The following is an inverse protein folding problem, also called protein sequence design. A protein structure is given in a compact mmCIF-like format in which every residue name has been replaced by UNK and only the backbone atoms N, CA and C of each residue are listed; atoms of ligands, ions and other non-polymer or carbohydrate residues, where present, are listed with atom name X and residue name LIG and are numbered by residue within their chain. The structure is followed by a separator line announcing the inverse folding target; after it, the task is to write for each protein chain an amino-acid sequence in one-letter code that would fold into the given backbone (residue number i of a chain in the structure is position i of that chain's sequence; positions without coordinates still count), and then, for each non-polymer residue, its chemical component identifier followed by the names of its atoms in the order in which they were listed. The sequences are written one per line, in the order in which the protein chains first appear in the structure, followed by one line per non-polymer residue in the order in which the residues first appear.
data_IF_334720758389
#
_entry.id   IF_334720758389
#
_cell.length_a   1.000
_cell.length_b   1.000
_cell.length_c   1.000
_cell.angle_alpha   90.00
_cell.angle_beta   90.00
_cell.angle_gamma   90.00
#
_symmetry.space_group_name_H-M   'P 1'
#
loop_
_entity.id
_entity.type
_entity.pdbx_description
1 polymer ?
#
# COMPACT_ATOMS: atom_id res chain seq x y z
N UNK A 1 -1.14 34.98 31.01
CA UNK A 1 -2.56 35.43 31.13
C UNK A 1 -3.03 34.17 30.52
N UNK A 2 -4.21 33.81 30.98
CA UNK A 2 -4.83 32.38 30.53
C UNK A 2 -5.94 32.79 29.99
N UNK A 3 -6.22 31.56 28.76
CA UNK A 3 -7.82 31.79 28.18
C UNK A 3 -8.33 32.36 28.94
N UNK A 4 -8.89 31.58 30.45
CA UNK A 4 -10.18 32.77 31.26
C UNK A 4 -9.43 33.72 31.50
N UNK A 5 -8.55 34.55 31.45
CA UNK A 5 -8.38 36.29 31.85
C UNK A 5 -8.75 36.82 30.63
N UNK A 6 -8.04 36.16 29.76
CA UNK A 6 -8.41 36.95 28.14
C UNK A 6 -9.82 36.92 27.64
N UNK A 7 -11.29 35.31 28.29
CA UNK A 7 -12.28 35.85 27.75
C UNK A 7 -13.03 36.85 28.84
N UNK A 8 -12.24 37.38 29.87
CA UNK A 8 -13.00 37.84 31.01
C UNK A 8 -12.79 39.11 30.45
N UNK A 9 -11.28 39.23 30.21
CA UNK A 9 -10.76 40.47 29.48
C UNK A 9 -11.54 41.50 28.51
N UNK A 10 -11.76 40.31 27.25
CA UNK A 10 -12.53 41.05 26.20
C UNK A 10 -14.08 41.13 26.46
N UNK A 11 -14.62 40.32 27.59
CA UNK A 11 -15.96 40.17 27.50
C UNK A 11 -16.19 41.75 28.60
N UNK A 12 -15.20 42.27 29.81
CA UNK A 12 -15.67 43.66 29.80
C UNK A 12 -14.80 44.84 29.81
N UNK A 13 -14.35 44.43 28.33
CA UNK A 13 -14.24 45.95 27.55
C UNK A 13 -14.40 45.92 26.15
N UNK A 14 -15.43 46.81 26.36
CA UNK A 14 -15.71 47.50 24.84
C UNK A 14 -14.61 47.63 23.87
N UNK A 15 -14.59 46.98 23.00
CA UNK A 15 -12.89 46.83 21.99
C UNK A 15 -13.69 47.23 20.39
N UNK A 16 -12.61 48.17 19.96
CA UNK A 16 -13.07 49.18 18.62
C UNK A 16 -11.64 48.94 17.45
N UNK A 17 -11.57 48.18 16.17
CA UNK A 17 -11.25 47.82 15.45
C UNK A 17 -10.82 49.66 14.76
N UNK A 18 -9.33 50.56 14.99
CA UNK A 18 -9.23 51.81 14.12
C UNK A 18 -9.65 51.79 12.70
N UNK A 19 -10.30 52.65 12.19
CA UNK A 19 -10.58 52.83 10.62
C UNK A 19 -9.38 52.65 9.85
N UNK A 20 -8.02 52.61 9.71
CA UNK A 20 -7.27 52.00 9.20
C UNK A 20 -7.10 50.48 9.80
N UNK A 21 -7.76 49.43 10.33
CA UNK A 21 -7.36 48.43 10.93
C UNK A 21 -6.31 47.69 10.78
N UNK A 22 -4.95 48.98 11.72
CA UNK A 22 -4.11 49.15 12.26
C UNK A 22 -3.69 48.80 13.71
N UNK A 23 -5.25 49.19 14.49
CA UNK A 23 -4.72 49.05 16.19
C UNK A 23 -6.62 48.95 16.41
N UNK A 24 -6.59 48.33 17.35
CA UNK A 24 -7.11 47.46 18.24
C UNK A 24 -7.49 48.62 19.48
N UNK A 25 -8.33 49.08 19.96
CA UNK A 25 -8.62 50.09 20.53
C UNK A 25 -10.35 49.12 21.99
N UNK A 26 -9.78 49.82 22.76
CA UNK A 26 -11.00 49.47 23.95
C UNK A 26 -11.18 50.22 24.94
N UNK A 27 -12.55 50.32 25.29
CA UNK A 27 -12.77 51.26 26.42
C UNK A 27 -13.47 50.51 27.54
N UNK A 28 -12.43 50.89 28.53
CA UNK A 28 -12.54 50.14 29.86
C UNK A 28 -13.03 51.71 31.07
N UNK A 29 -13.86 50.78 31.90
CA UNK A 29 -13.85 51.39 32.92
C UNK A 29 -12.84 51.09 34.44
N UNK A 30 -12.21 51.92 34.65
CA UNK A 30 -11.11 51.55 35.92
C UNK A 30 -11.84 51.40 37.36
N UNK A 31 -13.12 51.73 36.93
CA UNK A 31 -14.07 51.65 38.88
C UNK A 31 -14.00 50.48 39.71
N UNK A 32 -14.10 49.25 38.71
CA UNK A 32 -14.02 47.86 38.94
C UNK A 32 -12.90 47.21 38.82
N UNK A 33 -12.40 47.03 40.69
CA UNK A 33 -11.59 46.13 40.68
C UNK A 33 -11.15 45.00 39.82
N UNK A 34 -11.92 44.34 39.37
CA UNK A 34 -11.81 42.99 38.65
C UNK A 34 -10.74 43.38 36.98
N UNK A 35 -11.51 44.59 36.36
CA UNK A 35 -10.93 45.04 34.90
C UNK A 35 -9.68 45.78 35.45
N UNK A 36 -8.97 46.03 36.51
CA UNK A 36 -7.97 46.61 36.71
C UNK A 36 -7.04 45.85 36.89
N UNK A 37 -7.21 44.43 37.81
CA UNK A 37 -6.54 43.58 37.65
C UNK A 37 -6.46 42.41 36.59
N UNK A 38 -7.24 42.43 35.98
CA UNK A 38 -7.46 41.92 34.14
C UNK A 38 -6.32 42.69 32.98
N UNK A 39 -6.31 44.42 33.01
CA UNK A 39 -5.33 45.35 32.81
C UNK A 39 -4.09 45.54 32.82
N UNK A 40 -3.71 45.21 34.77
CA UNK A 40 -2.61 45.19 34.83
C UNK A 40 -1.50 44.17 34.44
N UNK A 41 -2.67 42.32 34.39
CA UNK A 41 -1.87 41.52 34.33
C UNK A 41 -1.91 41.32 32.26
N UNK A 42 -2.95 42.18 31.56
CA UNK A 42 -2.52 42.37 30.14
C UNK A 42 -1.16 43.28 30.06
N UNK A 43 -1.20 44.18 30.67
CA UNK A 43 -0.05 45.70 30.46
C UNK A 43 1.41 44.13 30.43
N UNK A 44 1.45 43.92 32.14
CA UNK A 44 2.64 42.70 32.05
C UNK A 44 2.97 41.57 30.85
N UNK A 45 1.73 41.02 30.21
CA UNK A 45 1.61 40.61 29.37
C UNK A 45 2.31 40.99 27.97
N UNK A 46 2.32 42.53 28.09
CA UNK A 46 2.51 43.23 26.93
C UNK A 46 1.13 43.11 25.72
N UNK A 47 0.43 42.79 26.29
CA UNK A 47 -0.81 43.10 25.29
C UNK A 47 -1.47 44.35 25.17
N UNK A 48 -1.48 45.09 26.39
CA UNK A 48 -2.34 46.38 26.11
C UNK A 48 -1.22 47.58 26.23
N UNK A 49 -1.03 48.44 25.66
CA UNK A 49 -0.19 49.62 25.94
C UNK A 49 -0.28 50.14 27.31
N UNK A 50 1.00 50.87 28.17
CA UNK A 50 0.96 50.87 29.47
C UNK A 50 0.22 52.57 29.44
N UNK A 51 0.05 53.59 28.26
CA UNK A 51 -0.51 54.21 27.98
C UNK A 51 -1.65 54.59 27.54
N UNK A 52 -2.59 55.00 28.49
CA UNK A 52 -3.61 55.30 28.72
C UNK A 52 -4.22 56.12 28.91
N UNK A 53 -5.76 56.99 27.79
CA UNK A 53 -6.49 58.10 27.53
C UNK A 53 -7.43 58.61 27.66
N UNK A 54 -8.03 58.93 28.84
CA UNK A 54 -9.01 59.81 29.26
C UNK A 54 -10.07 59.97 27.82
N UNK A 55 -11.32 59.25 28.22
CA UNK A 55 -12.69 59.84 27.19
C UNK A 55 -12.91 60.84 27.12
N UNK A 56 -13.05 61.66 28.52
CA UNK A 56 -13.92 62.69 29.01
C UNK A 56 -12.90 63.63 29.21
N UNK A 57 -12.49 64.81 28.85
CA UNK A 57 -11.85 65.68 29.41
C UNK A 57 -10.62 66.11 28.01
N UNK A 58 -9.08 66.21 28.65
CA UNK A 58 -8.55 66.65 28.16
C UNK A 58 -7.33 65.35 27.76
N UNK A 59 -7.14 65.03 26.25
CA UNK A 59 -6.63 63.91 25.78
C UNK A 59 -5.33 63.77 26.07
N UNK A 60 -4.73 64.05 27.53
CA UNK A 60 -3.54 63.47 27.81
C UNK A 60 -2.80 62.02 28.41
N UNK A 61 -2.54 61.63 27.30
CA UNK A 61 -1.56 60.10 27.61
C UNK A 61 -1.22 59.90 29.37
N UNK A 62 -1.73 58.90 30.02
CA UNK A 62 -1.16 58.77 31.75
C UNK A 62 -0.89 57.37 31.34
N UNK A 63 0.41 57.02 32.31
CA UNK A 63 0.63 55.96 32.77
C UNK A 63 -0.63 55.41 33.46
N UNK A 64 -0.72 53.72 33.27
CA UNK A 64 -1.57 52.97 34.19
C UNK A 64 -1.42 53.25 35.52
N UNK A 65 -0.05 52.75 35.95
CA UNK A 65 0.98 52.95 37.31
C UNK A 65 0.57 53.81 37.99
N UNK A 66 0.54 55.08 37.24
CA UNK A 66 0.44 56.00 37.91
C UNK A 66 -0.75 56.96 37.97
N UNK A 67 -1.83 56.94 37.56
CA UNK A 67 -3.38 56.81 38.13
C UNK A 67 -3.64 57.22 39.67
N UNK A 68 -4.17 58.28 39.67
CA UNK A 68 -4.19 59.02 40.89
C UNK A 68 -5.96 58.18 41.59
N UNK A 69 -6.54 57.90 43.08
CA UNK A 69 -7.50 57.62 43.33
C UNK A 69 -8.69 57.96 42.38
N UNK A 70 -8.70 59.51 42.29
CA UNK A 70 -9.55 59.85 41.17
C UNK A 70 -9.90 59.85 39.68
N UNK A 71 -9.05 59.19 39.48
CA UNK A 71 -8.57 58.73 38.03
C UNK A 71 -9.30 57.37 38.01
N UNK A 72 -9.00 56.75 38.96
CA UNK A 72 -9.57 55.25 39.08
C UNK A 72 -11.00 55.47 39.19
N UNK A 73 -11.91 56.38 39.01
CA UNK A 73 -13.50 56.65 38.88
C UNK A 73 -13.78 56.81 37.26
N UNK A 74 -13.02 57.08 36.14
CA UNK A 74 -13.06 57.25 35.17
C UNK A 74 -13.01 55.92 34.36
N UNK A 75 -13.33 56.16 32.75
CA UNK A 75 -13.32 55.36 31.67
C UNK A 75 -11.82 55.79 30.59
N UNK A 76 -11.20 55.13 30.01
CA UNK A 76 -9.92 54.91 29.84
C UNK A 76 -9.95 54.74 28.15
N UNK A 77 -9.36 55.16 27.04
CA UNK A 77 -9.35 54.49 25.93
C UNK A 77 -8.08 53.89 26.09
N UNK A 78 -7.65 52.72 25.72
CA UNK A 78 -6.58 51.80 25.60
C UNK A 78 -6.29 51.27 24.42
N UNK A 79 -4.99 51.17 24.18
CA UNK A 79 -4.26 50.61 23.02
C UNK A 79 -4.14 48.85 22.53
N UNK A 80 -4.64 47.84 22.62
CA UNK A 80 -4.28 46.66 22.17
C UNK A 80 -3.36 46.79 20.91
N UNK A 81 -1.85 45.90 21.78
CA UNK A 81 -1.13 45.19 20.34
C UNK A 81 -1.27 43.83 19.78
N UNK A 82 -1.63 44.50 19.18
CA UNK A 82 -2.10 43.46 17.54
C UNK A 82 -0.90 42.38 16.91
N UNK A 83 0.36 42.41 17.09
CA UNK A 83 2.06 42.05 16.84
C UNK A 83 2.30 41.55 18.22
N UNK A 84 2.14 41.47 19.09
CA UNK A 84 2.76 40.50 20.01
C UNK A 84 3.59 39.58 20.26
N UNK A 85 4.58 39.44 20.03
CA UNK A 85 5.32 38.34 19.74
C UNK A 85 4.75 36.54 20.26
N UNK A 86 3.98 36.69 21.39
CA UNK A 86 3.30 35.50 21.97
C UNK A 86 1.97 35.32 21.34
N UNK A 87 1.16 36.17 21.23
CA UNK A 87 -0.04 36.12 20.61
C UNK A 87 -0.38 37.58 19.73
N UNK A 88 -0.78 36.79 18.69
CA UNK A 88 -1.49 37.67 17.26
C UNK A 88 -2.90 37.58 17.17
N UNK A 89 -3.16 39.22 17.11
CA UNK A 89 -4.38 39.37 16.89
C UNK A 89 -4.83 39.78 15.71
N UNK A 90 -6.31 39.08 15.23
CA UNK A 90 -7.19 39.23 13.71
C UNK A 90 -8.10 39.76 14.03
N UNK A 91 -8.34 40.63 12.72
CA UNK A 91 -9.66 41.39 12.43
C UNK A 91 -10.47 40.00 12.25
N UNK A 92 -10.76 39.44 11.01
CA UNK A 92 -11.32 38.35 11.06
C UNK A 92 -10.47 37.41 10.28
N UNK A 93 -11.33 35.60 9.68
CA UNK A 93 -10.64 35.11 9.40
C UNK A 93 -10.24 35.02 7.76
N UNK A 94 -10.82 36.25 7.54
CA UNK A 94 -10.12 36.86 6.35
C UNK A 94 -8.96 37.38 6.49
N UNK A 95 -8.86 38.22 7.50
CA UNK A 95 -7.36 39.00 7.56
C UNK A 95 -6.53 37.68 8.15
N UNK A 96 -6.57 36.88 8.66
CA UNK A 96 -5.86 35.29 8.98
C UNK A 96 -5.87 35.03 8.06
N UNK A 97 -6.28 34.56 6.90
CA UNK A 97 -5.76 33.58 5.59
C UNK A 97 -5.04 34.96 4.57
N UNK A 98 -5.27 36.40 4.99
CA UNK A 98 -4.07 36.98 3.89
C UNK A 98 -3.06 37.17 4.29
N UNK A 99 -2.94 36.90 5.46
CA UNK A 99 -1.49 37.29 6.57
C UNK A 99 -0.83 35.72 6.63
N UNK A 100 -1.78 34.98 6.68
CA UNK A 100 -1.09 33.72 7.28
C UNK A 100 -1.92 32.27 6.14
N UNK A 101 -1.76 32.50 4.73
CA UNK A 101 -2.86 31.86 4.22
C UNK A 101 -2.64 30.11 4.42
N UNK A 102 -1.66 29.16 4.54
CA UNK A 102 -1.48 28.00 5.08
C UNK A 102 -0.56 28.01 6.07
N UNK A 103 -0.23 28.72 6.98
CA UNK A 103 0.33 27.79 8.33
C UNK A 103 -0.19 28.45 9.38
N UNK A 104 -1.22 28.46 10.11
CA UNK A 104 -1.60 28.76 11.32
C UNK A 104 -0.55 29.17 12.40
N UNK A 105 -0.87 30.37 12.71
CA UNK A 105 0.00 30.65 14.02
C UNK A 105 -0.18 29.57 15.30
N UNK A 106 0.39 29.52 16.33
CA UNK A 106 0.31 28.84 17.60
C UNK A 106 -0.61 29.52 18.38
N UNK A 107 -0.96 30.54 18.89
CA UNK A 107 -1.38 31.11 19.35
C UNK A 107 -2.08 32.72 18.96
N UNK A 108 -3.60 32.77 18.71
CA UNK A 108 -4.00 34.33 18.07
C UNK A 108 -5.31 34.02 18.35
N UNK A 109 -6.21 35.14 18.53
CA UNK A 109 -7.22 35.79 18.66
C UNK A 109 -7.37 36.18 17.40
N UNK A 110 -9.03 35.40 16.88
CA UNK A 110 -9.94 36.50 15.95
C UNK A 110 -11.27 37.18 16.46
N UNK A 111 -11.01 38.40 16.14
CA UNK A 111 -12.19 38.95 16.49
C UNK A 111 -13.42 39.67 15.75
N UNK A 112 -14.37 38.52 15.40
CA UNK A 112 -15.31 38.57 14.10
C UNK A 112 -16.43 39.83 14.93
N UNK A 113 -17.08 40.73 14.14
CA UNK A 113 -17.74 41.50 14.72
C UNK A 113 -18.66 41.44 16.13
N UNK A 114 -19.13 40.18 16.26
CA UNK A 114 -19.81 40.04 17.83
C UNK A 114 -18.92 38.76 18.93
N UNK A 115 -17.54 38.24 18.45
CA UNK A 115 -17.09 37.20 18.98
C UNK A 115 -16.02 37.12 18.49
N UNK A 116 -15.25 37.30 19.99
CA UNK A 116 -14.06 36.28 19.88
C UNK A 116 -13.35 35.29 20.28
N UNK A 117 -12.50 34.56 19.32
CA UNK A 117 -12.25 33.29 19.50
C UNK A 117 -10.96 33.33 19.59
N UNK A 118 -10.48 32.76 20.74
CA UNK A 118 -8.86 32.09 20.86
C UNK A 118 -8.61 30.60 20.47
N UNK A 119 -7.07 30.65 19.95
CA UNK A 119 -6.73 29.59 19.71
C UNK A 119 -5.31 29.52 19.94
N UNK A 120 -5.75 28.22 20.56
CA UNK A 120 -4.45 28.38 22.00
C UNK A 120 -3.19 26.85 21.34
N UNK A 121 -2.27 26.83 20.92
CA UNK A 121 -1.28 25.81 20.41
C UNK A 121 -2.41 25.35 19.36
N UNK A 122 -2.98 25.92 18.29
CA UNK A 122 -3.23 24.84 17.25
C UNK A 122 -4.90 24.09 17.49
N UNK A 123 -5.23 24.17 19.25
CA UNK A 123 -6.55 23.74 18.96
C UNK A 123 -7.73 24.42 19.00
N UNK A 124 -8.51 23.65 17.97
CA UNK A 124 -10.15 24.45 17.78
C UNK A 124 -10.90 24.56 19.44
N UNK A 125 -11.72 25.44 19.25
CA UNK A 125 -12.45 25.36 20.07
C UNK A 125 -13.50 24.61 20.04
N UNK A 126 -14.52 24.50 21.03
CA UNK A 126 -15.33 22.80 21.27
C UNK A 126 -16.80 23.32 20.39
N UNK A 127 -17.16 24.58 20.09
CA UNK A 127 -17.42 25.15 18.45
C UNK A 127 -17.06 26.37 18.24
N UNK A 128 -16.38 25.95 17.47
CA UNK A 128 -14.87 26.77 16.23
C UNK A 128 -16.51 27.33 15.14
N UNK A 129 -16.19 28.56 14.86
CA UNK A 129 -17.25 29.09 13.44
C UNK A 129 -16.67 28.18 12.21
N UNK A 130 -17.58 27.90 11.61
CA UNK A 130 -16.88 27.41 10.30
C UNK A 130 -16.25 27.78 9.59
N UNK A 131 -16.05 28.74 8.91
CA UNK A 131 -14.94 29.31 8.57
C UNK A 131 -13.28 29.44 8.76
N UNK A 132 -13.25 28.95 10.22
CA UNK A 132 -12.36 28.67 11.65
C UNK A 132 -12.04 27.40 11.12
N UNK A 133 -12.81 26.31 11.55
CA UNK A 133 -12.84 25.01 11.11
C UNK A 133 -11.84 24.48 9.61
N UNK A 134 -12.93 25.04 8.32
CA UNK A 134 -12.23 25.15 7.17
C UNK A 134 -10.83 25.95 7.20
N UNK A 135 -10.72 26.83 7.35
CA UNK A 135 -9.14 27.51 7.64
C UNK A 135 -8.35 25.99 8.37
N UNK A 136 -8.47 25.67 9.12
CA UNK A 136 -7.49 24.39 9.72
C UNK A 136 -7.54 23.19 8.43
N UNK A 137 -8.58 22.88 8.30
CA UNK A 137 -8.86 22.52 7.02
C UNK A 137 -8.10 21.96 5.41
N UNK A 138 -7.98 23.80 5.27
CA UNK A 138 -7.04 24.07 4.22
C UNK A 138 -5.45 23.98 4.32
N UNK A 139 -5.35 24.68 5.75
CA UNK A 139 -4.12 24.46 6.21
C UNK A 139 -3.35 22.74 6.25
N UNK A 140 -4.31 21.78 5.97
CA UNK A 140 -3.82 20.67 6.13
C UNK A 140 -3.99 20.20 5.14
N UNK A 141 -4.37 20.66 4.36
CA UNK A 141 -4.21 20.06 2.74
C UNK A 141 -3.22 20.90 2.29
N UNK A 142 -2.54 21.60 2.37
CA UNK A 142 -1.31 22.42 2.00
C UNK A 142 -0.11 21.77 2.73
N UNK A 143 -0.38 21.20 3.72
CA UNK A 143 0.63 20.65 4.68
C UNK A 143 1.40 19.18 3.89
N UNK A 144 -0.33 18.04 3.73
CA UNK A 144 -0.07 17.02 3.07
C UNK A 144 0.60 17.29 1.61
N UNK A 145 -0.31 18.52 0.57
CA UNK A 145 0.33 18.04 -0.51
C UNK A 145 1.78 19.19 -0.54
N UNK A 146 2.33 19.37 0.22
CA UNK A 146 3.54 19.94 0.69
C UNK A 146 4.75 18.25 1.04
N UNK A 147 4.21 17.70 1.81
CA UNK A 147 4.54 16.80 2.40
C UNK A 147 5.03 16.13 1.28
N UNK A 148 4.15 15.51 0.02
CA UNK A 148 4.20 14.94 -0.97
C UNK A 148 4.74 15.48 -2.13
N UNK A 149 5.36 17.14 -1.99
CA UNK A 149 6.18 17.40 -2.89
C UNK A 149 7.38 17.34 -3.09
N UNK A 150 8.14 17.66 -4.35
CA UNK A 150 9.27 17.48 -4.50
C UNK A 150 10.26 18.19 -4.24
N UNK A 151 9.51 19.78 -4.25
CA UNK A 151 10.10 21.21 -3.88
C UNK A 151 9.32 22.08 -3.53
N UNK A 152 9.64 22.75 -2.55
CA UNK A 152 8.54 23.34 -1.92
C UNK A 152 9.52 24.39 -0.62
N UNK A 153 8.35 25.59 -1.51
CA UNK A 153 8.69 27.18 -0.71
C UNK A 153 7.51 27.15 0.04
N UNK A 154 7.86 28.88 0.59
CA UNK A 154 6.73 28.96 1.80
C UNK A 154 5.25 29.41 1.01
N UNK A 155 5.42 29.84 0.00
CA UNK A 155 4.10 30.49 -1.18
C UNK A 155 4.32 29.45 -2.01
N UNK A 156 4.48 28.25 -2.48
CA UNK A 156 5.09 27.49 -3.50
C UNK A 156 5.13 26.26 -3.53
N UNK A 157 4.30 25.25 -4.10
CA UNK A 157 5.02 23.53 -4.39
C UNK A 157 5.25 23.36 -5.33
N UNK A 158 5.93 22.70 -5.94
CA UNK A 158 6.51 21.98 -7.02
C UNK A 158 6.34 20.58 -7.20
N UNK A 159 5.79 19.94 -8.48
CA UNK A 159 5.60 18.47 -8.59
C UNK A 159 6.41 18.34 -9.76
N UNK A 160 7.57 17.41 -9.60
CA UNK A 160 8.04 17.11 -10.45
C UNK A 160 8.12 15.45 -10.98
N UNK A 161 6.20 15.60 -11.53
CA UNK A 161 6.71 13.88 -12.15
C UNK A 161 6.67 13.97 -13.43
N UNK A 162 5.86 13.54 -14.60
CA UNK A 162 5.61 13.52 -15.87
C UNK A 162 5.85 15.15 -16.69
N UNK A 163 5.32 16.20 -15.47
CA UNK A 163 5.33 17.26 -16.27
C UNK A 163 5.70 18.07 -15.05
N UNK A 164 6.31 19.41 -14.88
CA UNK A 164 6.41 20.28 -14.00
C UNK A 164 5.05 21.16 -13.41
N UNK A 165 4.39 20.92 -12.56
CA UNK A 165 3.34 21.45 -11.53
C UNK A 165 3.96 22.40 -11.42
N UNK A 166 3.25 23.48 -10.84
CA UNK A 166 3.62 24.34 -9.74
C UNK A 166 2.16 24.88 -9.14
N UNK A 167 1.82 24.68 -8.12
CA UNK A 167 0.75 25.12 -7.00
C UNK A 167 1.71 26.50 -6.20
N UNK A 168 1.01 27.70 -6.96
CA UNK A 168 0.88 28.60 -5.96
C UNK A 168 -0.44 28.79 -5.07
N UNK A 169 0.27 29.75 -3.45
CA UNK A 169 -0.82 30.05 -2.34
C UNK A 169 -1.78 30.94 -2.61
N UNK A 170 -2.65 30.67 -3.53
CA UNK A 170 -3.70 31.40 -4.08
C UNK A 170 -5.06 31.14 -4.44
N UNK A 171 -6.12 31.84 -3.25
CA UNK A 171 -7.03 31.17 -3.07
C UNK A 171 -8.71 32.36 -2.87
N UNK A 172 -9.66 31.77 -3.22
CA UNK A 172 -10.66 33.05 -3.12
C UNK A 172 -11.40 32.53 -1.55
N UNK A 173 -11.70 33.46 -0.43
CA UNK A 173 -12.02 33.71 0.60
C UNK A 173 -13.39 33.16 0.64
N UNK A 174 -14.31 32.60 -0.02
CA UNK A 174 -15.60 32.39 -0.18
C UNK A 174 -15.32 30.89 0.14
N UNK A 175 -14.26 30.54 -0.45
CA UNK A 175 -14.18 29.20 -0.11
C UNK A 175 -14.37 28.67 1.39
N UNK A 176 -14.28 29.63 2.04
CA UNK A 176 -13.74 29.02 4.28
C UNK A 176 -15.00 29.12 4.31
N UNK A 177 -16.17 29.96 3.68
CA UNK A 177 -17.64 29.94 4.07
C UNK A 177 -18.49 28.19 3.54
N UNK A 178 -17.80 27.59 2.31
CA UNK A 178 -18.56 26.64 1.99
C UNK A 178 -17.43 25.16 2.18
N UNK A 179 -17.43 25.28 2.68
CA UNK A 179 -16.50 23.97 3.20
C UNK A 179 -15.82 22.77 2.34
N UNK A 180 -15.30 21.72 2.63
CA UNK A 180 -14.39 20.83 1.73
C UNK A 180 -15.10 19.28 1.99
N UNK A 181 -15.48 19.20 1.38
CA UNK A 181 -16.65 17.69 1.27
C UNK A 181 -15.45 16.78 0.28
N UNK A 182 -15.05 16.04 1.04
CA UNK A 182 -14.23 14.40 0.65
C UNK A 182 -12.85 14.86 1.75
N UNK A 183 -12.49 15.89 2.32
CA UNK A 183 -11.45 16.43 2.98
C UNK A 183 -10.78 14.10 3.77
N UNK A 184 -12.10 14.21 4.61
CA UNK A 184 -12.16 13.15 5.48
C UNK A 184 -11.54 11.89 4.70
N UNK A 185 -12.08 11.51 3.42
CA UNK A 185 -11.77 10.50 2.63
C UNK A 185 -9.67 11.03 2.16
N UNK A 186 -9.78 12.25 1.79
CA UNK A 186 -8.33 12.68 1.30
C UNK A 186 -6.99 12.38 2.15
N UNK A 187 -7.63 12.72 3.97
CA UNK A 187 -6.67 12.54 4.90
C UNK A 187 -6.50 11.05 5.00
N UNK A 188 -7.40 10.40 4.98
CA UNK A 188 -7.72 8.79 4.89
C UNK A 188 -6.35 8.37 4.24
N UNK A 189 -6.63 8.60 2.98
CA UNK A 189 -5.88 8.03 1.62
C UNK A 189 -4.25 8.66 1.85
N UNK A 190 -4.14 9.60 1.84
CA UNK A 190 -2.89 10.11 2.49
C UNK A 190 -2.09 10.42 3.86
N UNK A 191 -2.83 10.46 4.53
CA UNK A 191 -2.31 10.45 5.83
C UNK A 191 -1.86 9.25 6.44
N UNK A 192 -0.93 8.41 6.56
CA UNK A 192 0.01 6.94 6.50
C UNK A 192 -1.02 6.38 7.79
N UNK A 193 -1.47 5.33 7.98
CA UNK A 193 -1.33 4.80 9.06
C UNK A 193 -0.31 3.85 9.57
N UNK A 194 0.35 3.27 10.61
CA UNK A 194 1.18 3.11 11.17
C UNK A 194 1.77 2.13 10.71
N UNK A 195 0.92 1.15 9.82
CA UNK A 195 1.02 -0.29 9.30
C UNK A 195 2.17 -0.77 8.64
N UNK A 196 2.82 -1.84 8.32
CA UNK A 196 4.60 -1.94 7.88
C UNK A 196 3.62 -2.37 6.16
N UNK A 197 2.61 -2.74 5.79
CA UNK A 197 2.19 -3.21 4.61
C UNK A 197 1.88 -1.62 3.88
N UNK A 198 0.87 -0.82 4.08
CA UNK A 198 1.57 0.33 3.76
C UNK A 198 2.49 1.36 3.53
N UNK A 199 3.45 1.19 4.07
CA UNK A 199 4.68 1.40 3.36
C UNK A 199 5.31 1.22 2.15
N UNK A 200 4.98 0.20 2.04
CA UNK A 200 5.59 -0.37 0.71
C UNK A 200 4.41 0.58 -0.34
N UNK A 201 3.09 1.12 -0.46
CA UNK A 201 2.37 1.97 -1.30
C UNK A 201 2.75 3.73 -1.34
N UNK A 202 3.91 3.56 -0.09
CA UNK A 202 3.91 5.50 0.04
C UNK A 202 4.32 6.02 -1.05
N UNK A 203 5.79 5.58 -2.06
CA UNK A 203 5.89 5.93 -3.25
C UNK A 203 4.57 6.16 -4.10
N UNK A 204 4.09 4.86 -4.26
CA UNK A 204 2.91 4.74 -5.42
C UNK A 204 1.80 6.08 -5.49
N UNK A 205 1.79 5.87 -3.80
CA UNK A 205 0.43 6.71 -3.18
C UNK A 205 1.10 8.01 -4.05
N UNK A 206 2.16 8.52 -3.63
CA UNK A 206 2.58 9.81 -3.94
C UNK A 206 2.69 10.34 -5.90
N UNK A 207 2.81 9.65 -6.52
CA UNK A 207 3.12 9.03 -7.84
C UNK A 207 1.81 9.20 -8.56
N UNK A 208 0.51 8.71 -8.04
CA UNK A 208 -1.10 8.79 -8.01
C UNK A 208 -1.20 10.16 -7.88
N UNK A 209 -1.04 10.57 -6.91
CA UNK A 209 -1.55 12.30 -6.29
C UNK A 209 -0.90 12.90 -7.60
N UNK A 210 0.49 12.84 -7.85
CA UNK A 210 1.08 13.93 -8.30
C UNK A 210 0.29 13.71 -10.10
N UNK A 211 0.05 12.61 -10.14
CA UNK A 211 -0.41 12.55 -11.74
C UNK A 211 -1.84 12.87 -11.96
N UNK A 212 -2.78 12.67 -10.92
CA UNK A 212 -3.90 13.27 -10.77
C UNK A 212 -3.94 14.34 -10.49
N UNK A 213 -3.49 15.53 -9.18
CA UNK A 213 -3.05 16.90 -10.01
C UNK A 213 -2.94 17.42 -10.97
N UNK A 214 -1.87 16.56 -11.92
CA UNK A 214 -1.22 17.02 -13.20
C UNK A 214 -2.84 17.11 -13.94
N UNK A 215 -3.43 15.68 -14.10
CA UNK A 215 -4.15 15.75 -15.14
C UNK A 215 -5.53 16.51 -14.76
N UNK A 216 -5.63 17.12 -13.64
CA UNK A 216 -6.62 18.31 -12.55
C UNK A 216 -6.56 19.48 -12.94
N UNK A 217 -5.27 19.50 -13.03
CA UNK A 217 -4.51 20.92 -12.99
C UNK A 217 -3.72 21.72 -14.46
N UNK A 218 -3.87 20.92 -15.71
CA UNK A 218 -2.73 20.86 -16.38
C UNK A 218 -3.59 22.52 -17.44
N UNK A 219 -5.00 22.53 -17.43
CA UNK A 219 -5.36 23.42 -18.43
C UNK A 219 -5.47 24.62 -17.67
N UNK A 220 -5.44 24.77 -16.08
CA UNK A 220 -5.68 26.17 -15.35
C UNK A 220 -4.08 26.55 -15.46
N UNK A 221 -4.57 28.29 -15.44
CA UNK A 221 -3.20 28.78 -15.10
C UNK A 221 -2.40 28.92 -13.56
N UNK A 222 -1.57 28.79 -13.66
CA UNK A 222 -0.23 28.73 -12.35
C UNK A 222 -1.04 29.01 -11.18
N UNK A 223 -1.86 30.77 -11.13
CA UNK A 223 -1.95 31.72 -10.40
C UNK A 223 -3.57 31.07 -9.84
N UNK A 224 -4.24 30.33 -10.56
CA UNK A 224 -5.69 29.94 -10.47
C UNK A 224 -5.55 28.58 -9.98
N UNK A 225 -4.76 27.22 -9.80
CA UNK A 225 -4.78 26.28 -9.73
C UNK A 225 -4.88 25.94 -8.32
N UNK A 226 -4.75 26.51 -7.32
CA UNK A 226 -4.82 26.34 -6.32
C UNK A 226 -6.45 26.12 -5.50
N UNK A 227 -6.95 27.37 -6.17
CA UNK A 227 -8.29 27.94 -6.18
C UNK A 227 -9.28 27.07 -6.82
N UNK A 228 -8.91 26.58 -7.96
CA UNK A 228 -9.80 25.38 -8.74
C UNK A 228 -9.78 24.19 -7.93
N UNK A 229 -8.62 24.02 -7.71
CA UNK A 229 -8.46 22.32 -6.66
C UNK A 229 -9.69 22.60 -5.85
N UNK A 230 -9.40 23.62 -4.94
CA UNK A 230 -10.15 23.87 -3.84
C UNK A 230 -12.13 24.29 -3.75
N UNK A 231 -12.05 24.91 -4.97
CA UNK A 231 -13.76 24.85 -5.48
C UNK A 231 -14.34 23.57 -6.31
N UNK A 232 -12.99 22.62 -6.37
CA UNK A 232 -13.32 21.08 -7.14
C UNK A 232 -12.48 19.92 -6.09
N UNK A 233 -12.64 20.39 -4.69
CA UNK A 233 -11.74 19.48 -3.98
C UNK A 233 -12.55 17.91 -3.95
N UNK A 234 -13.92 18.16 -4.10
CA UNK A 234 -14.71 17.01 -4.14
C UNK A 234 -14.41 15.92 -5.01
N UNK A 235 -14.36 16.36 -6.23
CA UNK A 235 -14.49 15.76 -7.73
C UNK A 235 -12.71 15.42 -7.81
N UNK A 236 -11.84 16.03 -7.01
CA UNK A 236 -10.21 15.79 -7.40
C UNK A 236 -10.36 14.50 -6.20
N UNK A 237 -10.96 14.33 -5.30
CA UNK A 237 -10.50 13.50 -4.53
C UNK A 237 -10.84 12.01 -4.83
N UNK A 238 -12.19 12.12 -5.42
CA UNK A 238 -13.14 11.02 -5.79
C UNK A 238 -11.71 10.58 -6.84
N UNK A 239 -11.42 11.18 -7.88
CA UNK A 239 -10.63 11.02 -8.90
C UNK A 239 -9.17 10.55 -8.52
N UNK A 240 -8.72 10.63 -6.96
CA UNK A 240 -7.96 10.23 -6.74
C UNK A 240 -7.99 8.92 -6.21
N UNK A 241 -9.06 8.95 -5.74
CA UNK A 241 -9.61 7.38 -4.50
C UNK A 241 -9.52 6.39 -5.91
N UNK A 242 -10.41 6.33 -7.15
CA UNK A 242 -10.31 5.72 -8.28
C UNK A 242 -9.14 5.16 -8.67
N UNK A 243 -8.52 6.29 -9.01
CA UNK A 243 -6.85 5.99 -9.35
C UNK A 243 -6.12 5.06 -8.42
N UNK A 244 -6.57 5.12 -7.55
CA UNK A 244 -5.83 4.14 -6.10
C UNK A 244 -6.05 3.21 -6.02
N UNK A 245 -7.73 2.72 -5.69
CA UNK A 245 -8.17 1.28 -6.05
C UNK A 245 -7.59 1.10 -7.69
N UNK A 246 -7.68 1.27 -8.69
CA UNK A 246 -7.38 1.00 -10.13
C UNK A 246 -6.04 0.42 -10.01
N UNK A 247 -4.93 1.21 -9.23
CA UNK A 247 -3.52 0.44 -8.95
C UNK A 247 -3.84 -0.77 -8.11
N UNK A 248 -4.57 -0.64 -7.04
CA UNK A 248 -4.56 -1.70 -6.09
C UNK A 248 -5.17 -2.80 -6.77
N UNK A 249 -6.03 -2.87 -7.52
CA UNK A 249 -6.41 -3.80 -8.01
C UNK A 249 -5.23 -4.48 -9.16
N UNK A 250 -4.55 -3.13 -10.04
CA UNK A 250 -3.62 -3.84 -11.10
C UNK A 250 -2.52 -4.84 -10.42
N UNK A 251 -2.13 -3.87 -9.26
CA UNK A 251 -1.21 -4.62 -8.38
C UNK A 251 -1.33 -5.95 -7.68
N UNK A 252 -2.59 -5.97 -7.42
CA UNK A 252 -2.92 -7.35 -7.15
C UNK A 252 -2.98 -8.46 -7.94
N UNK A 253 -3.71 -8.14 -9.18
CA UNK A 253 -3.88 -8.78 -10.72
C UNK A 253 -1.75 -9.17 -10.85
N UNK A 254 -1.38 -8.52 -10.52
CA UNK A 254 0.10 -8.55 -10.93
C UNK A 254 0.90 -9.57 -10.39
N UNK A 255 0.98 -9.26 -8.83
CA UNK A 255 1.09 -10.34 -7.74
C UNK A 255 0.63 -11.85 -8.01
N UNK A 256 -0.73 -11.61 -8.17
CA UNK A 256 -1.80 -13.29 -8.79
C UNK A 256 -0.49 -13.93 -9.74
N UNK A 257 -0.99 -13.12 -10.92
CA UNK A 257 -0.01 -13.48 -12.08
C UNK A 257 1.13 -13.92 -11.55
N UNK A 258 2.39 -13.73 -11.01
CA UNK A 258 3.77 -13.61 -10.51
C UNK A 258 3.60 -14.60 -9.90
N UNK A 259 2.74 -15.59 -8.86
CA UNK A 259 2.82 -16.07 -8.19
C UNK A 259 2.81 -17.55 -8.71
N UNK A 260 1.46 -17.10 -10.22
CA UNK A 260 1.24 -18.15 -11.47
C UNK A 260 2.30 -18.66 -11.92
N UNK A 261 3.17 -17.64 -12.19
CA UNK A 261 4.35 -17.80 -13.26
C UNK A 261 5.42 -18.38 -12.36
N UNK A 262 5.32 -18.60 -10.99
CA UNK A 262 6.51 -19.19 -10.00
C UNK A 262 6.29 -20.45 -10.41
N UNK A 263 4.86 -20.86 -9.90
CA UNK A 263 4.07 -22.33 -9.64
C UNK A 263 4.03 -22.85 -10.65
N UNK A 264 3.83 -22.76 -12.48
CA UNK A 264 3.84 -23.04 -13.72
C UNK A 264 5.46 -23.35 -13.72
N UNK A 265 6.59 -22.64 -13.07
CA UNK A 265 8.10 -23.28 -13.13
C UNK A 265 8.18 -24.09 -12.19
N UNK A 266 7.54 -24.33 -11.27
CA UNK A 266 7.77 -25.51 -10.60
C UNK A 266 7.24 -26.76 -11.06
N UNK A 267 6.44 -26.79 -10.96
CA UNK A 267 5.68 -27.70 -11.86
C UNK A 267 5.77 -28.31 -13.17
N UNK A 268 6.64 -27.36 -13.96
CA UNK A 268 7.25 -27.75 -15.28
C UNK A 268 8.95 -28.58 -14.81
N UNK A 269 9.50 -28.08 -13.41
CA UNK A 269 10.41 -28.47 -12.87
C UNK A 269 10.15 -30.00 -12.53
N UNK A 270 9.01 -30.09 -11.84
CA UNK A 270 8.76 -31.04 -11.36
C UNK A 270 8.20 -32.62 -12.77
N UNK A 271 7.82 -32.42 -13.64
CA UNK A 271 7.26 -32.86 -14.64
C UNK A 271 8.79 -33.30 -15.06
N UNK A 272 9.67 -32.56 -15.41
CA UNK A 272 10.70 -32.79 -16.07
C UNK A 272 11.62 -33.70 -15.58
N UNK A 273 11.70 -33.80 -13.58
CA UNK A 273 12.03 -34.70 -12.89
C UNK A 273 11.85 -35.96 -13.42
N UNK A 274 10.43 -35.93 -13.29
CA UNK A 274 9.45 -36.92 -13.26
C UNK A 274 10.17 -37.90 -14.70
N UNK A 275 9.96 -36.95 -15.88
CA UNK A 275 10.33 -37.89 -17.18
C UNK A 275 11.65 -38.07 -16.91
N UNK A 276 12.91 -37.35 -16.33
CA UNK A 276 14.09 -37.98 -16.38
C UNK A 276 14.13 -39.19 -15.57
N UNK A 277 13.31 -39.31 -14.17
CA UNK A 277 13.54 -40.48 -13.62
C UNK A 277 13.05 -41.62 -14.00
N UNK A 278 11.94 -41.73 -14.92
CA UNK A 278 11.65 -42.39 -15.70
C UNK A 278 12.39 -43.17 -17.48
N UNK A 279 13.29 -42.25 -17.57
CA UNK A 279 14.46 -42.21 -18.32
C UNK A 279 15.68 -43.19 -18.13
N UNK A 280 15.83 -42.51 -16.43
CA UNK A 280 16.72 -43.48 -16.04
C UNK A 280 16.80 -44.79 -15.54
N UNK A 281 15.44 -44.80 -15.27
CA UNK A 281 14.69 -45.79 -15.02
C UNK A 281 14.51 -47.10 -16.16
N UNK A 282 13.92 -46.54 -17.15
CA UNK A 282 14.14 -47.39 -18.48
C UNK A 282 15.24 -48.20 -18.53
N UNK A 283 16.67 -47.77 -18.35
CA UNK A 283 17.92 -48.04 -18.29
C UNK A 283 18.34 -49.50 -18.07
N UNK A 284 17.23 -49.82 -16.73
CA UNK A 284 16.96 -50.90 -15.98
C UNK A 284 16.50 -52.45 -17.06
N UNK A 285 15.47 -52.02 -17.82
CA UNK A 285 15.29 -53.04 -18.98
C UNK A 285 16.16 -53.67 -20.16
N UNK A 286 17.01 -52.87 -20.70
CA UNK A 286 18.62 -52.81 -21.17
C UNK A 286 19.36 -53.96 -20.48
N UNK A 287 19.54 -53.37 -19.35
CA UNK A 287 20.53 -54.22 -18.17
C UNK A 287 20.37 -55.97 -17.69
N UNK A 288 18.49 -55.61 -17.72
CA UNK A 288 17.92 -57.16 -17.56
C UNK A 288 17.75 -58.01 -18.75
N UNK A 289 17.80 -57.24 -19.98
CA UNK A 289 18.30 -57.87 -21.25
C UNK A 289 19.59 -58.49 -21.53
N UNK A 290 20.80 -57.73 -20.57
CA UNK A 290 22.66 -57.86 -21.21
C UNK A 290 22.38 -59.30 -20.26
N UNK A 291 21.90 -59.13 -19.17
CA UNK A 291 22.37 -60.43 -18.25
C UNK A 291 21.26 -61.72 -18.61
N UNK A 292 20.43 -61.43 -19.62
CA UNK A 292 20.02 -63.04 -20.00
C UNK A 292 20.97 -63.38 -21.18
N UNK A 293 21.31 -61.99 -22.07
CA UNK A 293 22.18 -62.48 -23.55
C UNK A 293 23.41 -63.02 -22.77
N UNK A 294 24.17 -62.63 -21.59
CA UNK A 294 25.37 -62.83 -21.18
C UNK A 294 25.37 -64.50 -20.46
N UNK A 295 24.67 -64.79 -20.06
CA UNK A 295 24.07 -66.17 -19.38
C UNK A 295 24.09 -67.03 -20.50
N UNK A 296 22.96 -66.68 -21.67
CA UNK A 296 22.96 -67.70 -22.75
C UNK A 296 24.22 -67.92 -23.64
N UNK A 297 25.25 -67.34 -23.70
CA UNK A 297 25.86 -68.11 -24.10
C UNK A 297 27.35 -68.37 -23.02
N UNK A 298 27.37 -68.61 -21.70
CA UNK A 298 27.96 -69.33 -21.11
C UNK A 298 27.55 -70.60 -21.05
N UNK A 299 26.53 -71.12 -21.43
CA UNK A 299 25.55 -72.55 -20.91
C UNK A 299 26.42 -73.55 -22.56
N UNK A 300 26.74 -72.58 -23.58
CA UNK A 300 27.55 -73.26 -24.55
C UNK A 300 28.50 -73.75 -24.33
N UNK A 301 29.22 -74.42 -23.47
CA UNK A 301 30.47 -75.16 -22.68
C UNK A 301 29.77 -76.47 -21.65
N UNK A 302 30.06 -77.47 -22.75
CA UNK A 302 29.88 -78.89 -22.02
C UNK A 302 28.81 -79.40 -20.66
N UNK A 303 28.00 -80.38 -21.51
CA UNK A 303 27.18 -80.64 -20.28
C UNK A 303 27.34 -82.15 -20.00
N UNK A 304 28.02 -81.45 -18.67
CA UNK A 304 28.33 -82.97 -17.81
C UNK A 304 27.11 -83.44 -17.37
N UNK A 305 26.74 -84.89 -16.65
CA UNK A 305 25.89 -85.10 -15.99
C UNK A 305 25.64 -84.84 -14.93
N UNK A 306 26.50 -84.77 -13.91
CA UNK A 306 26.36 -84.21 -12.95
C UNK A 306 26.02 -82.32 -12.89
N UNK A 307 26.02 -81.87 -13.79
CA UNK A 307 26.00 -80.71 -14.07
C UNK A 307 24.44 -80.13 -14.46
N UNK A 308 23.75 -80.86 -14.87
CA UNK A 308 22.34 -80.89 -15.09
C UNK A 308 21.31 -80.12 -14.11
N UNK A 309 21.44 -80.50 -13.08
CA UNK A 309 20.65 -80.14 -12.13
C UNK A 309 20.96 -78.40 -11.43
N UNK A 310 22.64 -78.51 -11.23
CA UNK A 310 22.90 -77.08 -11.67
C UNK A 310 22.50 -75.95 -12.40
N UNK A 311 22.83 -76.58 -13.60
CA UNK A 311 22.40 -75.58 -14.92
C UNK A 311 20.69 -75.23 -14.48
N UNK A 312 19.98 -76.05 -14.31
CA UNK A 312 18.46 -75.96 -14.04
C UNK A 312 18.41 -74.94 -13.08
N UNK A 313 18.78 -75.68 -11.72
CA UNK A 313 18.41 -74.45 -10.98
C UNK A 313 19.28 -72.91 -11.14
N UNK A 314 20.33 -72.64 -11.50
CA UNK A 314 21.02 -71.39 -12.39
C UNK A 314 19.55 -71.12 -13.42
N UNK A 315 19.37 -71.46 -14.49
CA UNK A 315 18.28 -70.80 -15.58
C UNK A 315 16.74 -70.69 -14.88
N UNK A 316 16.43 -71.20 -13.86
CA UNK A 316 15.68 -70.85 -12.77
C UNK A 316 15.58 -69.70 -11.79
N UNK A 317 16.70 -69.74 -11.49
CA UNK A 317 17.17 -68.45 -10.79
C UNK A 317 17.48 -67.05 -11.52
N UNK A 318 18.12 -67.54 -12.63
CA UNK A 318 18.09 -66.11 -14.11
C UNK A 318 16.63 -65.61 -14.19
N UNK A 319 16.02 -66.51 -14.27
CA UNK A 319 14.23 -66.46 -14.88
C UNK A 319 13.67 -66.03 -13.85
N UNK A 320 13.80 -66.26 -12.95
CA UNK A 320 13.29 -65.30 -11.58
C UNK A 320 13.65 -63.94 -11.36
N UNK A 321 14.78 -63.97 -11.82
CA UNK A 321 15.74 -62.59 -11.55
C UNK A 321 15.21 -61.22 -12.53
N UNK A 322 15.38 -62.22 -13.60
CA UNK A 322 14.33 -61.70 -14.84
C UNK A 322 12.96 -60.77 -14.62
N UNK A 323 12.30 -61.93 -14.14
CA UNK A 323 11.08 -61.65 -13.48
C UNK A 323 10.16 -60.48 -12.82
N UNK A 324 11.27 -60.83 -11.33
CA UNK A 324 11.91 -59.83 -10.38
C UNK A 324 12.21 -58.44 -10.86
N UNK A 325 12.99 -57.95 -11.74
CA UNK A 325 13.26 -56.79 -12.54
C UNK A 325 11.91 -56.40 -13.16
N UNK A 326 11.57 -57.00 -13.82
CA UNK A 326 10.19 -57.04 -14.73
C UNK A 326 9.02 -56.22 -13.40
N UNK A 327 8.67 -56.87 -12.32
CA UNK A 327 7.83 -56.22 -11.56
C UNK A 327 8.30 -54.85 -10.95
N UNK A 328 9.58 -55.18 -10.30
CA UNK A 328 10.21 -53.90 -9.58
C UNK A 328 10.09 -52.76 -10.81
N UNK A 329 10.13 -53.03 -11.64
CA UNK A 329 9.92 -52.11 -12.75
C UNK A 329 9.13 -51.58 -12.95
N UNK A 330 7.80 -52.29 -13.60
CA UNK A 330 6.53 -51.98 -13.31
C UNK A 330 5.93 -51.41 -12.30
N UNK A 331 6.24 -51.35 -10.73
CA UNK A 331 6.18 -50.88 -10.02
C UNK A 331 6.39 -49.41 -9.64
N UNK A 332 7.87 -49.50 -10.64
CA UNK A 332 8.20 -47.91 -10.44
C UNK A 332 7.95 -46.77 -11.47
N UNK A 333 7.23 -47.79 -12.61
CA UNK A 333 6.15 -46.95 -13.57
C UNK A 333 4.85 -46.40 -13.03
N UNK A 334 4.44 -47.43 -12.41
CA UNK A 334 3.24 -47.18 -11.76
C UNK A 334 3.30 -45.76 -10.70
N UNK A 335 4.41 -46.29 -9.82
CA UNK A 335 4.37 -44.94 -8.73
C UNK A 335 4.74 -43.55 -9.45
N UNK A 336 5.36 -43.49 -10.77
CA UNK A 336 6.08 -42.01 -11.22
C UNK A 336 4.16 -41.30 -12.37
N UNK A 337 3.72 -42.84 -13.07
CA UNK A 337 2.21 -42.37 -13.38
C UNK A 337 1.44 -41.85 -12.43
N UNK A 338 1.52 -42.50 -11.28
CA UNK A 338 0.55 -41.74 -9.71
C UNK A 338 0.94 -40.32 -9.75
N UNK A 339 2.77 -40.39 -9.40
CA UNK A 339 3.06 -38.84 -9.22
C UNK A 339 2.40 -37.67 -10.49
N UNK A 340 2.69 -38.02 -11.83
CA UNK A 340 2.34 -37.35 -12.75
C UNK A 340 1.15 -36.79 -12.77
N UNK A 341 -0.07 -38.27 -12.35
CA UNK A 341 -1.75 -37.81 -12.25
C UNK A 341 -1.68 -36.26 -11.13
N UNK A 342 -0.56 -36.64 -10.49
CA UNK A 342 -1.08 -35.91 -8.75
C UNK A 342 -0.85 -34.85 -9.50
N UNK A 343 0.35 -34.09 -9.76
CA UNK A 343 0.62 -32.97 -10.84
C UNK A 343 -0.38 -32.38 -11.50
N UNK A 344 -1.01 -33.48 -12.45
CA UNK A 344 -1.88 -32.50 -13.33
C UNK A 344 -2.87 -32.35 -12.56
N UNK A 345 -3.24 -32.94 -12.08
CA UNK A 345 -5.16 -33.10 -11.13
C UNK A 345 -4.91 -31.59 -10.24
N UNK A 346 -4.03 -31.27 -9.18
CA UNK A 346 -3.36 -29.70 -8.57
C UNK A 346 -2.96 -28.50 -9.47
N UNK A 347 -2.41 -29.14 -10.61
CA UNK A 347 -2.42 -28.20 -12.00
C UNK A 347 -3.68 -27.48 -12.01
N UNK A 348 -4.57 -28.20 -12.59
CA UNK A 348 -6.10 -28.59 -13.55
C UNK A 348 -6.80 -27.39 -12.35
N UNK A 349 -6.52 -28.02 -10.84
CA UNK A 349 -7.50 -27.41 -10.00
C UNK A 349 -7.28 -26.01 -9.36
N UNK A 350 -5.65 -25.50 -9.43
CA UNK A 350 -5.16 -24.36 -9.62
C UNK A 350 -5.51 -23.30 -10.64
N UNK A 351 -5.55 -23.71 -11.87
CA UNK A 351 -5.96 -22.87 -12.86
C UNK A 351 -7.63 -22.60 -12.72
N UNK A 352 -8.14 -23.44 -12.33
CA UNK A 352 -9.76 -23.30 -12.17
C UNK A 352 -10.10 -22.54 -11.48
N UNK A 353 -9.91 -22.71 -10.07
CA UNK A 353 -9.28 -21.57 -9.37
C UNK A 353 -9.23 -19.87 -9.44
N UNK A 354 -7.91 -19.90 -10.91
CA UNK A 354 -7.50 -18.78 -10.79
C UNK A 354 -8.58 -17.81 -12.20
N UNK A 355 -9.06 -18.82 -13.09
CA UNK A 355 -10.07 -18.30 -14.09
C UNK A 355 -11.29 -18.08 -13.34
N UNK A 356 -11.51 -18.51 -12.07
CA UNK A 356 -12.73 -17.98 -11.39
C UNK A 356 -12.44 -16.64 -10.56
N UNK A 357 -11.44 -16.48 -10.45
CA UNK A 357 -11.03 -15.66 -9.84
C UNK A 357 -10.71 -14.08 -10.59
N UNK A 358 -10.04 -14.43 -11.87
CA UNK A 358 -9.92 -13.43 -12.92
C UNK A 358 -9.84 -13.52 -14.52
N UNK A 359 -10.48 -13.64 -15.32
CA UNK A 359 -10.40 -14.13 -16.51
C UNK A 359 -9.09 -13.04 -17.44
N UNK A 360 -9.27 -12.32 -16.72
CA UNK A 360 -7.79 -11.29 -17.56
C UNK A 360 -6.95 -11.77 -17.34
N UNK A 361 -6.38 -12.44 -16.15
CA UNK A 361 -5.27 -13.11 -15.53
C UNK A 361 -5.37 -14.08 -16.28
N UNK A 362 -6.24 -15.28 -16.55
CA UNK A 362 -6.52 -16.65 -17.11
C UNK A 362 -5.98 -16.19 -18.70
N UNK A 363 -6.24 -15.45 -19.48
CA UNK A 363 -5.88 -15.01 -20.76
C UNK A 363 -4.64 -15.07 -21.12
N UNK A 364 -3.59 -14.02 -20.05
CA UNK A 364 -2.25 -14.47 -20.34
C UNK A 364 -1.71 -15.62 -19.77
N UNK A 365 -2.08 -16.71 -19.27
CA UNK A 365 -1.76 -17.54 -18.71
C UNK A 365 -1.94 -18.88 -19.24
N UNK A 366 -3.33 -18.93 -20.15
CA UNK A 366 -3.68 -20.30 -20.87
C UNK A 366 -3.02 -20.80 -21.97
N UNK A 367 -1.65 -19.88 -22.64
CA UNK A 367 -0.84 -20.66 -22.94
C UNK A 367 0.15 -21.48 -22.31
N UNK A 368 0.55 -20.99 -20.95
CA UNK A 368 0.70 -21.92 -20.03
C UNK A 368 0.77 -23.34 -19.74
N UNK A 369 -0.93 -23.13 -19.62
CA UNK A 369 -1.57 -24.44 -19.21
C UNK A 369 -1.51 -25.48 -20.60
N UNK A 370 -1.84 -24.61 -21.78
CA UNK A 370 -1.81 -26.06 -22.78
C UNK A 370 -0.16 -26.38 -23.16
N UNK A 371 0.61 -25.41 -22.56
CA UNK A 371 2.42 -25.94 -22.87
C UNK A 371 2.44 -27.58 -21.79
N UNK A 372 1.70 -27.17 -20.14
CA UNK A 372 2.02 -27.73 -19.69
C UNK A 372 1.23 -29.39 -19.84
N UNK A 373 0.08 -29.25 -20.08
CA UNK A 373 -0.88 -30.08 -20.37
C UNK A 373 -0.23 -31.13 -21.29
N UNK A 374 0.32 -30.38 -22.55
CA UNK A 374 1.36 -31.23 -23.58
C UNK A 374 2.29 -31.90 -22.90
N UNK A 375 2.97 -31.57 -21.85
CA UNK A 375 4.04 -31.96 -21.72
C UNK A 375 3.88 -33.35 -20.36
N UNK A 376 2.80 -33.10 -19.71
CA UNK A 376 2.14 -33.95 -19.20
C UNK A 376 1.18 -35.46 -19.96
N UNK A 377 1.04 -35.14 -21.20
CA UNK A 377 0.42 -36.02 -21.92
C UNK A 377 1.25 -36.93 -23.00
N UNK A 378 2.68 -36.13 -23.07
CA UNK A 378 3.89 -36.41 -23.29
C UNK A 378 4.35 -37.91 -22.07
N UNK A 379 4.66 -37.34 -20.98
CA UNK A 379 5.01 -38.26 -20.18
C UNK A 379 3.77 -39.79 -19.58
N UNK A 380 2.50 -39.02 -19.51
CA UNK A 380 1.29 -40.47 -19.83
C UNK A 380 1.80 -41.52 -21.26
N UNK A 381 2.14 -40.36 -22.19
CA UNK A 381 2.18 -41.71 -23.41
C UNK A 381 3.68 -42.30 -23.53
N UNK A 382 4.85 -41.68 -23.27
CA UNK A 382 5.85 -42.49 -22.60
C UNK A 382 6.22 -43.55 -21.65
N UNK A 383 4.96 -43.62 -20.38
CA UNK A 383 5.06 -44.50 -19.15
C UNK A 383 4.14 -45.77 -20.00
N UNK A 384 3.40 -45.19 -20.92
CA UNK A 384 2.28 -46.44 -21.48
C UNK A 384 3.47 -47.10 -22.60
N UNK A 385 4.12 -46.62 -23.21
CA UNK A 385 5.22 -47.31 -24.22
C UNK A 385 6.07 -48.16 -23.08
N UNK A 386 6.48 -47.43 -22.15
CA UNK A 386 7.49 -48.39 -21.29
C UNK A 386 7.22 -49.52 -20.55
N UNK A 387 5.67 -49.39 -20.10
CA UNK A 387 5.27 -50.67 -19.83
C UNK A 387 4.66 -51.63 -20.96
N UNK A 388 4.32 -51.75 -22.32
CA UNK A 388 4.06 -52.38 -23.10
C UNK A 388 5.49 -52.67 -23.28
N UNK A 389 6.63 -52.05 -23.29
CA UNK A 389 8.50 -53.08 -23.25
C UNK A 389 8.63 -53.65 -22.53
N UNK A 390 8.33 -53.23 -21.25
CA UNK A 390 8.51 -54.01 -20.20
C UNK A 390 7.62 -55.61 -20.20
N UNK A 391 6.37 -55.73 -20.60
CA UNK A 391 5.63 -56.93 -21.08
C UNK A 391 6.16 -57.58 -21.49
N UNK A 392 6.65 -56.86 -22.91
CA UNK A 392 7.52 -57.58 -24.30
C UNK A 392 8.67 -58.01 -23.37
N UNK A 393 9.87 -57.50 -22.71
CA UNK A 393 10.40 -58.02 -22.19
C UNK A 393 10.06 -59.36 -21.32
N UNK A 394 9.24 -59.35 -20.22
CA UNK A 394 8.94 -60.42 -19.32
C UNK A 394 8.28 -61.66 -19.75
N UNK A 395 7.30 -61.14 -21.43
CA UNK A 395 7.20 -62.59 -21.95
C UNK A 395 8.59 -63.11 -23.16
N UNK A 396 9.86 -62.70 -23.32
CA UNK A 396 10.89 -62.67 -23.77
C UNK A 396 11.60 -63.42 -22.77
N UNK A 397 11.65 -62.96 -21.66
CA UNK A 397 12.16 -64.11 -20.20
C UNK A 397 11.73 -64.83 -19.96
N UNK A 398 10.49 -65.06 -20.00
CA UNK A 398 9.68 -66.43 -19.50
C UNK A 398 9.72 -67.50 -20.77
N UNK A 399 9.81 -67.28 -21.78
CA UNK A 399 10.10 -67.96 -23.25
C UNK A 399 11.39 -68.76 -22.87
N UNK A 400 12.05 -67.34 -23.07
CA UNK A 400 13.83 -68.26 -22.46
C UNK A 400 13.64 -68.89 -21.53
N UNK A 401 13.16 -68.62 -20.16
CA UNK A 401 13.12 -69.91 -19.04
C UNK A 401 13.15 -70.83 -19.80
N UNK A 402 11.60 -71.16 -20.16
CA UNK A 402 10.93 -72.60 -20.73
C UNK A 402 11.55 -73.24 -21.64
N UNK A 403 12.27 -72.58 -22.80
CA UNK A 403 13.36 -72.81 -24.28
C UNK A 403 14.62 -73.58 -23.52
N UNK A 404 14.77 -73.21 -22.69
CA UNK A 404 16.34 -73.30 -21.58
C UNK A 404 16.01 -74.14 -20.73
N UNK A 405 15.01 -74.19 -20.07
CA UNK A 405 14.33 -75.49 -19.26
C UNK A 405 13.85 -76.93 -19.98
N UNK A 406 13.23 -76.64 -21.03
CA UNK A 406 13.11 -77.86 -21.79
C UNK A 406 13.34 -78.20 -22.67
N UNK A 407 14.80 -77.73 -23.56
CA UNK A 407 15.33 -78.22 -24.54
C UNK A 407 14.01 -79.46 -25.29
N UNK A 408 14.19 -78.84 -26.50
CA UNK A 408 13.66 -79.74 -27.90
C UNK A 408 14.43 -80.96 -28.16
N UNK A 409 15.74 -80.92 -27.77
CA UNK A 409 16.72 -82.30 -27.74
C UNK A 409 16.21 -83.42 -26.42
N UNK A 410 15.52 -83.29 -25.79
CA UNK A 410 15.18 -84.33 -24.74
C UNK A 410 14.28 -85.10 -26.01
N UNK A 411 14.43 -86.15 -26.12
CA UNK A 411 13.27 -87.39 -26.57
C UNK A 411 12.96 -87.87 -25.20
N UNK A 412 11.37 -87.45 -24.98
CA UNK A 412 10.91 -88.16 -23.92
C UNK A 412 10.51 -89.89 -25.21
N UNK A 413 11.41 -90.70 -24.86
CA UNK A 413 11.15 -91.78 -25.04
C UNK A 413 11.07 -92.53 -24.04
N UNK A 414 10.06 -93.31 -23.39
CA UNK A 414 10.21 -94.75 -22.33
C UNK A 414 11.02 -94.26 -21.38
#
# INVERSE_FOLDING_TARGET
MNKAELEQLFSSINYQWNEDNSGLTAHADFSSLPVRELINASINFGLINNRVYPTSGRPIAKDFFNLSGSDLQKTYKVTIEINNPNLKIFKNIEHLSTTCPTSSPQSFIVTDDESFVFVENGQLPESPPISLSNYFHLSDIWSVLKEHSDDSKTNTITFLYRRKLHLKNTYSKEILKRGFDGYALFTKLLKIPENDQELEHKIEKNHILQNTLLTFLESIEVDERFNYLLNNFDKFVLRLDESYQAYVVGFSFDKLREKHEEKYREFMVAINDSISSMVMKSLMIPSGAFLLATRTQSIGSKLDLGSASLQMISNLGITACAIFISIVFYLLLMSEAHSLSAIKFEYKSLMGRLKDKSSQAYDAIELHEKRLSKRIEFGELFIKRLHCINLMYACVALAWGLTKQFPPDVQWFL
#
